data_IF_684690780705
#
_entry.id   IF_684690780705
#
_cell.length_a   1.000
_cell.length_b   1.000
_cell.length_c   1.000
_cell.angle_alpha   90.00
_cell.angle_beta   90.00
_cell.angle_gamma   90.00
#
_symmetry.space_group_name_H-M   'P 1'
#
loop_
_entity.id
_entity.type
_entity.pdbx_description
1 polymer ?
#
# COMPACT_ATOMS: atom_id res chain seq x y z
N UNK A 1 -24.04 -7.83 8.57
CA UNK A 1 -24.09 -6.46 8.58
C UNK A 1 -22.40 -5.77 8.69
N UNK A 2 -21.77 -6.44 9.45
CA UNK A 2 -20.48 -5.56 9.75
C UNK A 2 -19.82 -5.81 8.44
N UNK A 3 -19.71 -6.85 7.30
CA UNK A 3 -19.41 -6.68 5.49
C UNK A 3 -19.85 -5.47 5.24
N UNK A 4 -20.89 -4.81 5.27
CA UNK A 4 -21.66 -3.70 4.73
C UNK A 4 -20.81 -2.14 4.91
N UNK A 5 -20.23 -2.24 6.43
CA UNK A 5 -19.65 -1.19 7.24
C UNK A 5 -18.27 -1.22 6.56
N UNK A 6 -17.86 -2.61 6.25
CA UNK A 6 -16.10 -2.58 5.81
C UNK A 6 -16.29 -2.28 4.53
N UNK A 7 -17.59 -2.61 3.74
CA UNK A 7 -17.43 -2.44 1.99
C UNK A 7 -17.46 -0.65 1.67
N UNK A 8 -18.65 -0.03 3.07
CA UNK A 8 -18.28 1.28 2.89
C UNK A 8 -17.11 2.42 3.38
N UNK A 9 -16.63 1.50 4.62
CA UNK A 9 -15.12 1.77 4.99
C UNK A 9 -14.00 2.31 3.79
N UNK A 10 -14.04 1.12 2.74
CA UNK A 10 -12.91 0.84 1.93
C UNK A 10 -13.43 1.79 0.78
N UNK A 11 -14.98 2.16 0.00
CA UNK A 11 -15.24 2.98 -0.73
C UNK A 11 -14.96 4.47 -0.24
N UNK A 12 -14.62 4.78 0.74
CA UNK A 12 -14.33 6.00 1.62
C UNK A 12 -13.27 6.34 1.76
N UNK A 13 -12.11 5.35 1.84
CA UNK A 13 -10.50 5.56 1.91
C UNK A 13 -9.97 5.49 0.26
N UNK A 14 -10.75 4.96 -0.60
CA UNK A 14 -10.71 5.22 -2.03
C UNK A 14 -10.83 6.95 -2.06
N UNK A 15 -12.24 7.54 -1.82
CA UNK A 15 -12.68 8.71 -2.05
C UNK A 15 -11.30 9.44 -1.34
N UNK A 16 -10.83 9.22 -0.10
CA UNK A 16 -9.38 9.88 0.46
C UNK A 16 -10.14 10.86 1.91
N UNK A 17 -11.52 10.27 2.26
CA UNK A 17 -12.24 10.21 3.29
C UNK A 17 -11.89 9.41 4.51
N UNK A 18 -10.69 9.49 4.79
CA UNK A 18 -9.83 8.65 5.92
C UNK A 18 -10.38 7.97 7.49
N UNK A 19 -10.86 9.58 7.86
CA UNK A 19 -11.73 9.64 8.90
C UNK A 19 -13.02 9.08 9.21
N UNK A 20 -13.43 9.40 8.43
CA UNK A 20 -15.22 8.50 7.97
C UNK A 20 -14.76 7.36 7.41
N UNK A 21 -13.60 6.60 6.97
CA UNK A 21 -12.79 5.05 6.86
C UNK A 21 -13.29 4.42 8.11
N UNK A 22 -12.30 5.48 8.83
CA UNK A 22 -11.68 4.67 10.31
C UNK A 22 -13.02 4.52 11.13
N UNK A 23 -13.95 5.12 11.03
CA UNK A 23 -15.06 5.50 12.10
C UNK A 23 -16.12 4.43 11.33
N UNK A 24 -16.41 4.22 10.17
CA UNK A 24 -17.00 2.80 9.40
C UNK A 24 -16.84 1.58 9.65
N UNK A 25 -15.37 1.37 9.25
CA UNK A 25 -14.51 0.50 10.15
C UNK A 25 -14.47 -0.13 11.49
N UNK A 26 -14.29 0.67 12.04
CA UNK A 26 -14.55 0.30 13.88
C UNK A 26 -15.82 -0.06 13.74
N UNK A 27 -17.31 0.28 13.63
CA UNK A 27 -18.49 -0.42 13.44
C UNK A 27 -17.95 -1.80 12.88
N UNK A 28 -17.66 -2.23 11.77
CA UNK A 28 -17.96 -3.23 11.54
C UNK A 28 -17.32 -4.42 12.32
N UNK A 29 -15.86 -3.94 12.79
CA UNK A 29 -14.80 -4.85 14.24
C UNK A 29 -15.90 -4.64 15.75
N UNK A 30 -16.99 -3.70 16.00
CA UNK A 30 -17.65 -3.69 16.82
C UNK A 30 -18.47 -4.68 16.78
N UNK A 31 -18.83 -5.16 15.52
CA UNK A 31 -19.88 -6.26 14.78
C UNK A 31 -19.45 -7.59 15.20
N UNK A 32 -18.27 -7.84 14.56
CA UNK A 32 -17.17 -8.96 14.65
C UNK A 32 -15.99 -8.52 14.64
N UNK A 33 -15.96 -8.42 16.35
CA UNK A 33 -14.43 -7.95 16.56
C UNK A 33 -13.06 -8.93 17.03
N UNK A 34 -13.34 -10.73 16.24
CA UNK A 34 -12.26 -11.58 16.09
C UNK A 34 -11.89 -11.86 14.68
N UNK A 35 -12.68 -10.67 13.35
CA UNK A 35 -11.88 -10.85 12.03
C UNK A 35 -11.08 -10.05 12.01
N UNK A 36 -9.96 -10.82 11.67
CA UNK A 36 -8.63 -10.08 11.04
C UNK A 36 -8.97 -9.47 10.34
N UNK A 37 -9.37 -9.21 9.14
CA UNK A 37 -9.38 -8.73 8.29
C UNK A 37 -9.71 -7.29 8.38
N UNK A 38 -10.92 -7.45 9.18
CA UNK A 38 -11.51 -6.07 9.94
C UNK A 38 -10.12 -5.44 10.62
N UNK A 39 -9.67 -5.81 11.52
CA UNK A 39 -8.12 -5.77 12.19
C UNK A 39 -7.69 -4.74 11.35
N UNK A 40 -7.24 -5.07 10.11
CA UNK A 40 -6.07 -5.04 9.38
C UNK A 40 -6.32 -3.93 8.38
N UNK A 41 -7.58 -4.12 8.12
CA UNK A 41 -8.62 -2.73 7.30
C UNK A 41 -8.19 -1.33 8.40
N UNK A 42 -8.27 -1.50 9.62
CA UNK A 42 -8.32 -0.42 10.23
C UNK A 42 -6.69 -0.15 10.43
N UNK A 43 -6.09 -0.96 10.57
CA UNK A 43 -4.60 -0.41 10.72
C UNK A 43 -4.15 -0.33 8.78
N UNK A 44 -5.14 -0.19 8.07
CA UNK A 44 -4.53 0.08 6.29
C UNK A 44 -5.36 1.35 6.36
N UNK A 45 -6.05 1.58 6.74
CA UNK A 45 -7.12 3.25 7.14
C UNK A 45 -5.83 4.29 7.63
N UNK A 46 -6.07 3.84 8.84
CA UNK A 46 -4.75 4.85 10.19
C UNK A 46 -3.26 4.84 8.72
N UNK A 47 -2.94 4.05 8.43
CA UNK A 47 -1.60 4.40 7.66
C UNK A 47 -1.79 5.80 6.77
N UNK A 48 -3.00 5.38 5.90
CA UNK A 48 -3.36 6.44 4.89
C UNK A 48 -3.46 7.87 5.33
N UNK A 49 -4.00 7.94 6.86
CA UNK A 49 -4.32 9.03 7.51
C UNK A 49 -2.87 9.45 8.26
N UNK A 50 -1.93 8.69 7.65
CA UNK A 50 -0.79 9.06 8.65
C UNK A 50 -0.67 8.56 10.18
N UNK A 51 -1.85 7.94 11.06
CA UNK A 51 -1.59 7.26 12.19
C UNK A 51 -0.69 6.31 12.54
N UNK A 52 0.78 6.45 11.91
CA UNK A 52 0.92 5.26 12.17
C UNK A 52 1.04 4.53 13.77
N UNK A 53 1.61 5.30 14.49
CA UNK A 53 1.09 4.69 15.89
C UNK A 53 -0.03 3.75 16.17
N UNK A 54 -1.00 4.94 16.47
CA UNK A 54 -2.38 3.63 15.94
C UNK A 54 -2.14 2.75 15.25
N UNK A 55 -1.54 2.45 14.01
CA UNK A 55 -1.84 1.54 12.92
C UNK A 55 -0.87 0.50 13.40
N UNK A 56 0.33 0.64 14.12
CA UNK A 56 1.18 -0.22 14.55
C UNK A 56 0.48 -0.83 16.06
N UNK A 57 -0.56 -0.07 16.41
CA UNK A 57 -0.69 -0.78 18.28
C UNK A 57 -1.98 -1.90 17.22
N UNK A 58 -3.12 -1.47 15.99
CA UNK A 58 -4.05 -2.22 15.42
C UNK A 58 -3.11 -3.32 14.41
N UNK A 59 -2.30 -3.30 13.77
CA UNK A 59 -1.54 -4.54 13.48
C UNK A 59 -0.96 -5.62 14.66
N UNK A 60 -0.38 -5.16 15.86
CA UNK A 60 -0.64 -5.92 16.90
C UNK A 60 -1.39 -6.49 17.11
N UNK A 61 -2.79 -5.92 16.97
CA UNK A 61 -4.02 -6.79 17.78
C UNK A 61 -4.50 -7.95 16.37
N UNK A 62 -4.41 -7.75 15.42
CA UNK A 62 -4.53 -8.11 13.74
C UNK A 62 -3.20 -9.19 14.06
N UNK A 63 -2.20 -9.41 14.53
CA UNK A 63 -1.34 -10.18 14.37
C UNK A 63 -1.53 -11.67 16.00
N UNK A 64 -2.01 -10.76 16.74
CA UNK A 64 -2.78 -12.12 18.17
C UNK A 64 -3.63 -12.76 17.25
N UNK A 65 -4.64 -12.30 16.37
CA UNK A 65 -5.34 -12.79 16.13
C UNK A 65 -5.35 -13.63 15.14
N UNK A 66 -4.41 -13.30 14.19
CA UNK A 66 -3.80 -14.44 12.85
C UNK A 66 -2.22 -13.63 12.46
N UNK A 67 -1.32 -14.72 13.00
CA UNK A 67 -0.07 -14.55 13.40
C UNK A 67 0.86 -14.68 11.92
N UNK A 68 -0.04 -14.95 11.19
CA UNK A 68 0.48 -15.34 9.96
C UNK A 68 -0.16 -14.48 8.40
N UNK A 69 -0.93 -12.74 9.38
CA UNK A 69 -1.42 -11.92 8.50
C UNK A 69 -0.08 -11.23 7.64
N UNK A 70 -0.80 -11.70 6.54
CA UNK A 70 0.18 -11.37 4.98
C UNK A 70 0.04 -9.37 5.39
N UNK A 71 -1.20 -8.91 5.22
CA UNK A 71 -1.44 -8.03 5.37
C UNK A 71 -0.75 -6.82 6.34
N UNK A 72 -1.14 -7.48 7.73
CA UNK A 72 -0.51 -7.09 8.96
C UNK A 72 0.79 -7.24 8.81
N UNK A 73 1.50 -8.00 8.38
CA UNK A 73 2.90 -7.72 8.11
C UNK A 73 3.53 -6.46 7.24
N UNK A 74 2.64 -6.43 6.05
CA UNK A 74 2.93 -5.53 4.75
C UNK A 74 2.73 -4.03 5.50
N UNK A 75 1.68 -3.71 6.74
CA UNK A 75 1.31 -2.80 7.25
C UNK A 75 2.44 -2.27 8.43
N UNK A 76 2.74 -3.28 9.23
CA UNK A 76 4.07 -3.30 9.68
C UNK A 76 5.20 -2.59 9.20
N UNK A 77 5.44 -3.18 8.00
CA UNK A 77 6.49 -2.89 7.34
C UNK A 77 6.57 -1.46 7.11
N UNK A 78 5.11 -1.01 6.46
CA UNK A 78 4.63 0.60 5.52
C UNK A 78 4.88 1.69 6.89
N UNK A 79 4.27 1.15 7.96
CA UNK A 79 4.19 2.04 9.27
C UNK A 79 6.06 2.35 9.34
N UNK A 80 6.83 1.02 10.11
CA UNK A 80 8.19 1.13 10.00
C UNK A 80 8.90 2.14 9.12
N UNK A 81 8.87 1.81 7.70
CA UNK A 81 9.26 2.55 6.41
C UNK A 81 9.03 4.03 7.26
N UNK A 82 8.01 4.65 7.14
CA UNK A 82 7.70 5.93 7.46
C UNK A 82 7.98 6.42 8.46
N UNK A 83 8.28 5.64 9.60
CA UNK A 83 9.29 6.04 11.07
C UNK A 83 10.38 6.06 11.08
N UNK A 84 10.55 5.48 9.72
CA UNK A 84 12.29 6.07 9.54
C UNK A 84 13.31 4.29 9.95
N UNK A 85 12.51 3.50 10.35
CA UNK A 85 13.33 2.32 11.19
C UNK A 85 13.05 1.22 9.66
N UNK A 86 13.89 1.62 8.36
CA UNK A 86 13.73 0.68 7.15
C UNK A 86 14.70 -0.43 7.36
N UNK A 87 15.31 -1.34 8.36
CA UNK A 87 16.17 -2.42 8.28
C UNK A 87 14.62 -3.37 9.01
N UNK A 88 13.70 -2.95 9.82
CA UNK A 88 12.36 -3.21 10.28
C UNK A 88 11.45 -3.20 8.90
N UNK A 89 11.08 -2.52 8.51
CA UNK A 89 10.22 -2.53 7.20
C UNK A 89 10.41 -3.43 6.53
N UNK A 90 12.36 -3.55 6.14
CA UNK A 90 12.20 -5.02 5.55
C UNK A 90 12.25 -5.97 5.93
N UNK A 91 12.24 -6.60 6.92
CA UNK A 91 12.23 -7.72 7.69
C UNK A 91 10.53 -8.03 7.77
N UNK A 92 9.93 -6.87 7.75
CA UNK A 92 8.19 -7.44 7.81
C UNK A 92 8.07 -7.80 6.23
N UNK A 93 8.33 -6.81 5.63
CA UNK A 93 7.94 -7.12 4.31
C UNK A 93 8.48 -8.16 3.42
N UNK A 94 9.35 -9.13 3.92
CA UNK A 94 10.46 -10.34 3.52
C UNK A 94 9.00 -11.07 4.42
N UNK A 95 8.44 -10.78 5.53
CA UNK A 95 7.76 -11.80 6.43
C UNK A 95 6.29 -11.93 5.80
N UNK A 96 5.65 -10.87 4.74
CA UNK A 96 4.25 -10.59 4.09
C UNK A 96 4.81 -11.17 2.42
N UNK A 97 5.73 -11.76 2.26
CA UNK A 97 6.46 -12.17 0.87
C UNK A 97 5.98 -13.63 1.19
N UNK A 98 6.37 -14.81 2.02
CA UNK A 98 6.08 -15.95 2.26
C UNK A 98 4.84 -16.27 2.08
N UNK A 99 3.88 -15.98 2.35
CA UNK A 99 1.99 -15.93 2.50
C UNK A 99 1.78 -15.86 1.23
N UNK A 100 2.18 -14.77 -0.08
CA UNK A 100 0.97 -14.42 -0.74
C UNK A 100 2.00 -14.06 -2.37
N UNK A 101 1.49 -14.40 -3.26
CA UNK A 101 2.81 -14.67 -4.59
C UNK A 101 1.67 -13.11 -5.44
N UNK A 102 1.55 -12.19 -4.75
CA UNK A 102 0.95 -10.83 -4.99
C UNK A 102 2.21 -9.94 -5.46
N UNK A 103 2.55 -9.17 -6.94
CA UNK A 103 3.58 -8.75 -6.94
C UNK A 103 3.41 -7.52 -6.42
N UNK A 104 2.43 -6.80 -5.92
CA UNK A 104 2.22 -5.32 -5.31
C UNK A 104 3.02 -5.61 -3.90
N UNK A 105 3.17 -6.27 -3.36
CA UNK A 105 3.96 -6.76 -1.95
C UNK A 105 5.64 -6.44 -2.18
N UNK A 106 5.83 -7.02 -3.65
CA UNK A 106 7.23 -6.61 -3.88
C UNK A 106 7.60 -5.40 -3.90
N UNK A 107 6.70 -4.61 -4.11
CA UNK A 107 7.05 -2.96 -4.55
C UNK A 107 7.74 -2.24 -3.74
N UNK A 108 6.96 -2.05 -2.50
CA UNK A 108 7.24 -1.57 -1.08
C UNK A 108 8.80 -2.38 -0.63
N UNK A 109 9.24 -3.35 -0.56
CA UNK A 109 10.49 -4.65 -0.46
C UNK A 109 11.34 -3.75 -1.36
N UNK A 110 11.09 -3.92 -2.58
CA UNK A 110 12.01 -3.22 -3.51
C UNK A 110 12.22 -1.46 -3.03
N UNK A 111 11.53 -0.66 -2.68
CA UNK A 111 11.35 0.60 -2.64
C UNK A 111 12.47 0.88 -1.24
N UNK A 112 12.17 -0.31 -0.60
CA UNK A 112 13.12 -0.60 1.00
C UNK A 112 14.50 -0.42 0.85
N UNK A 113 14.24 -1.19 0.01
CA UNK A 113 16.16 -1.71 -0.33
C UNK A 113 16.47 -0.48 -1.04
N UNK A 114 16.03 0.14 -2.06
CA UNK A 114 16.40 1.03 -2.90
C UNK A 114 16.89 2.57 -1.87
N UNK A 115 15.79 2.82 -0.75
CA UNK A 115 16.54 3.79 0.12
C UNK A 115 17.59 3.45 0.87
N UNK A 116 17.54 2.05 1.28
CA UNK A 116 18.69 1.49 2.46
C UNK A 116 20.02 1.89 1.17
N UNK A 117 19.97 2.14 0.29
CA UNK A 117 21.39 2.03 -0.31
C UNK A 117 21.68 0.60 -1.13
N UNK A 118 20.64 0.07 -0.78
CA UNK A 118 20.76 -1.71 -1.55
C UNK A 118 20.05 -1.64 -3.25
N UNK A 119 20.84 -1.18 -3.97
CA UNK A 119 20.42 -0.59 -5.29
C UNK A 119 20.54 -2.22 -5.63
N UNK A 120 21.04 -2.93 -5.70
CA UNK A 120 21.46 -4.35 -6.49
C UNK A 120 20.24 -5.21 -6.26
N UNK A 121 19.40 -4.79 -4.67
CA UNK A 121 18.83 -6.42 -4.24
C UNK A 121 16.94 -5.42 -4.79
N UNK A 122 17.16 -3.97 -5.09
CA UNK A 122 15.77 -3.45 -5.66
C UNK A 122 15.55 -3.81 -7.22
N UNK A 123 17.16 -3.57 -7.40
CA UNK A 123 17.02 -3.90 -9.15
C UNK A 123 17.12 -5.71 -9.38
N UNK A 124 17.17 -6.23 -8.42
CA UNK A 124 17.01 -7.59 -8.74
C UNK A 124 15.51 -8.13 -8.37
N UNK A 125 14.67 -7.16 -7.41
CA UNK A 125 13.04 -7.45 -7.48
C UNK A 125 12.84 -7.02 -8.73
N UNK A 126 13.27 -5.75 -9.41
CA UNK A 126 12.63 -5.33 -10.67
C UNK A 126 12.82 -6.45 -11.81
N UNK A 127 13.79 -7.35 -11.81
CA UNK A 127 13.52 -7.85 -12.78
C UNK A 127 12.91 -9.33 -12.67
N UNK A 128 12.81 -9.57 -11.34
CA UNK A 128 11.93 -10.94 -10.93
C UNK A 128 10.22 -10.31 -11.54
N UNK A 129 10.00 -9.22 -10.74
CA UNK A 129 8.86 -8.65 -11.53
C UNK A 129 8.43 -8.45 -13.17
N UNK A 130 9.97 -8.48 -13.69
CA UNK A 130 9.70 -8.48 -15.03
C UNK A 130 9.49 -9.47 -15.86
N UNK A 131 10.00 -10.44 -15.41
CA UNK A 131 9.86 -12.09 -15.42
C UNK A 131 8.35 -12.79 -15.42
N UNK A 132 8.06 -12.31 -13.68
CA UNK A 132 6.54 -12.45 -13.68
C UNK A 132 5.89 -11.82 -14.55
N UNK A 133 5.45 -10.95 -14.97
CA UNK A 133 4.71 -10.12 -15.81
C UNK A 133 4.64 -10.76 -16.92
N UNK A 134 5.57 -11.22 -17.74
CA UNK A 134 5.47 -12.37 -18.77
C UNK A 134 5.03 -13.55 -18.75
N UNK A 135 4.02 -14.03 -17.65
CA UNK A 135 3.26 -15.02 -17.15
C UNK A 135 1.48 -14.86 -16.51
N UNK A 136 2.26 -13.83 -16.04
CA UNK A 136 0.37 -13.54 -14.94
C UNK A 136 0.70 -12.06 -14.61
N UNK A 137 -0.39 -11.28 -14.65
CA UNK A 137 -0.47 -10.21 -14.22
C UNK A 137 0.30 -9.56 -13.31
N UNK A 138 0.98 -8.43 -12.91
CA UNK A 138 1.83 -8.08 -12.12
C UNK A 138 1.52 -6.06 -12.13
N UNK A 139 0.56 -5.82 -10.95
CA UNK A 139 0.30 -4.65 -10.56
C UNK A 139 1.90 -3.43 -11.06
N UNK A 140 1.04 -2.81 -11.86
CA UNK A 140 2.38 -1.76 -12.78
C UNK A 140 2.62 -0.61 -11.99
N UNK A 141 1.61 -0.51 -10.36
CA UNK A 141 2.65 0.35 -9.53
C UNK A 141 3.52 -0.51 -8.43
N UNK A 142 4.07 -1.88 -8.55
CA UNK A 142 5.05 -2.26 -7.53
C UNK A 142 6.11 -1.66 -8.70
N UNK A 143 6.34 -1.88 -9.68
CA UNK A 143 7.22 -1.05 -10.84
C UNK A 143 7.33 0.17 -10.33
N UNK A 144 6.68 1.30 -10.36
CA UNK A 144 6.35 2.58 -9.91
C UNK A 144 6.83 3.02 -8.30
N UNK A 145 6.64 1.90 -7.40
CA UNK A 145 7.49 2.33 -6.21
C UNK A 145 9.25 1.82 -6.42
N UNK A 146 9.31 0.52 -7.11
CA UNK A 146 10.87 0.57 -6.74
C UNK A 146 11.75 1.83 -7.66
N UNK A 147 10.96 2.56 -8.78
CA UNK A 147 10.96 3.65 -9.25
C UNK A 147 11.64 4.82 -8.57
N UNK A 148 10.49 4.96 -7.58
CA UNK A 148 10.54 6.09 -6.86
C UNK A 148 11.27 5.90 -5.56
N UNK A 149 11.75 4.73 -4.91
CA UNK A 149 13.10 4.05 -4.19
C UNK A 149 14.26 4.80 -4.48
N UNK A 150 14.39 4.32 -6.11
CA UNK A 150 15.35 4.73 -6.60
C UNK A 150 16.12 5.83 -7.43
N UNK A 151 14.86 6.78 -6.86
CA UNK A 151 15.14 8.24 -7.28
C UNK A 151 14.56 8.94 -8.88
N UNK A 152 14.38 7.53 -9.59
CA UNK A 152 13.98 7.80 -10.72
C UNK A 152 12.35 8.18 -11.41
N UNK A 153 12.04 9.30 -10.65
CA UNK A 153 10.65 10.01 -10.81
C UNK A 153 10.00 9.67 -12.05
N UNK A 154 10.67 10.07 -13.02
CA UNK A 154 10.08 9.97 -14.45
C UNK A 154 9.37 8.41 -14.88
N UNK A 155 10.07 7.65 -14.66
CA UNK A 155 10.23 6.18 -14.72
C UNK A 155 8.78 5.99 -13.64
N UNK A 156 8.91 6.26 -12.95
CA UNK A 156 7.69 5.68 -11.68
C UNK A 156 6.57 6.78 -12.49
N UNK A 157 6.46 7.10 -12.47
CA UNK A 157 5.21 8.51 -12.90
C UNK A 157 4.74 7.44 -14.65
N UNK A 158 5.80 7.24 -15.29
CA UNK A 158 5.32 6.37 -16.78
C UNK A 158 4.62 5.23 -16.19
N UNK A 159 5.02 4.28 -15.12
CA UNK A 159 4.42 3.53 -14.62
C UNK A 159 3.24 3.40 -13.83
N UNK A 160 2.86 4.93 -13.28
CA UNK A 160 1.42 5.47 -12.66
C UNK A 160 0.72 5.35 -13.68
N UNK A 161 0.94 6.40 -14.67
CA UNK A 161 0.24 6.76 -15.94
C UNK A 161 -0.43 5.27 -16.40
N UNK A 162 0.67 4.65 -16.85
CA UNK A 162 0.13 2.87 -17.07
C UNK A 162 -0.65 2.39 -16.03
N UNK A 163 -0.67 2.20 -14.91
CA UNK A 163 -1.56 1.79 -13.76
C UNK A 163 -3.13 2.73 -14.10
N UNK A 164 -3.45 3.75 -14.33
CA UNK A 164 -4.49 4.37 -14.85
C UNK A 164 -5.04 3.87 -16.05
N UNK A 165 -4.33 3.21 -17.41
CA UNK A 165 -4.82 2.82 -17.99
C UNK A 165 -5.42 1.87 -18.19
N UNK A 166 -4.36 0.55 -17.56
CA UNK A 166 -4.54 -0.58 -17.01
C UNK A 166 -6.09 -0.82 -15.94
N UNK A 167 -6.48 0.23 -15.61
CA UNK A 167 -7.94 0.81 -14.48
C UNK A 167 -7.28 -0.18 -13.00
N UNK A 168 -6.15 -0.43 -12.98
CA UNK A 168 -5.72 -0.90 -11.55
C UNK A 168 -6.58 -0.04 -10.38
N UNK A 169 -6.96 -0.77 -9.65
CA UNK A 169 -7.88 -0.49 -8.48
C UNK A 169 -6.61 0.21 -7.20
N UNK A 170 -5.45 -0.01 -7.69
CA UNK A 170 -4.06 0.65 -6.92
C UNK A 170 -4.51 2.64 -7.14
N UNK A 171 -5.09 3.06 -8.11
CA UNK A 171 -5.06 4.67 -8.42
C UNK A 171 -6.16 5.25 -7.86
N UNK A 172 -7.06 4.32 -6.75
CA UNK A 172 -7.98 5.15 -6.15
C UNK A 172 -7.33 5.35 -4.70
N UNK A 173 -6.33 5.30 -4.27
CA UNK A 173 -5.16 5.70 -3.73
C UNK A 173 -3.95 6.50 -3.63
N UNK A 174 -3.95 6.65 -5.09
CA UNK A 174 -2.49 7.58 -5.75
C UNK A 174 -3.05 9.27 -4.55
N UNK A 175 -3.89 9.34 -4.42
CA UNK A 175 -4.16 10.82 -3.49
C UNK A 175 -4.01 10.85 -2.44
N UNK A 176 -3.59 9.78 -1.51
CA UNK A 176 -3.36 9.62 -0.12
C UNK A 176 -2.39 9.01 0.57
N UNK A 177 -1.60 7.99 -0.31
CA UNK A 177 -0.53 6.80 0.00
C UNK A 177 0.59 7.43 0.17
N UNK A 178 1.10 7.72 1.22
CA UNK A 178 2.96 8.47 1.73
C UNK A 178 3.47 7.97 0.59
N UNK A 179 4.02 7.01 -0.42
CA UNK A 179 4.77 6.79 -1.00
C UNK A 179 4.90 7.24 -1.98
N UNK A 180 4.18 8.18 -2.50
CA UNK A 180 3.92 9.23 -3.23
C UNK A 180 4.23 9.93 -3.17
N UNK A 181 4.43 11.29 -1.75
CA UNK A 181 4.67 12.11 -1.23
C UNK A 181 5.79 13.23 -2.13
N UNK A 182 6.97 12.29 -2.72
CA UNK A 182 7.88 12.58 -3.35
C UNK A 182 7.95 13.78 -4.62
N UNK A 183 6.86 12.86 -5.35
CA UNK A 183 6.37 13.02 -6.87
C UNK A 183 4.54 13.84 -6.70
N UNK A 184 4.29 13.78 -5.42
CA UNK A 184 2.73 14.83 -5.37
C UNK A 184 2.72 15.78 -5.86
N UNK A 185 3.60 16.97 -5.80
CA UNK A 185 3.42 18.01 -6.37
C UNK A 185 4.21 18.04 -8.38
N UNK A 186 4.47 17.24 -8.29
CA UNK A 186 4.88 16.75 -9.79
C UNK A 186 3.56 17.39 -10.77
N UNK A 187 3.46 18.08 -11.64
CA UNK A 187 2.29 18.48 -12.71
C UNK A 187 2.28 17.12 -13.50
N UNK A 188 2.56 16.12 -13.79
CA UNK A 188 1.94 14.72 -14.44
C UNK A 188 1.60 14.32 -13.03
N UNK A 189 1.68 14.27 -12.03
CA UNK A 189 0.95 13.31 -10.45
C UNK A 189 -0.21 13.80 -10.78
N UNK A 190 -0.27 15.12 -11.05
CA UNK A 190 -1.21 15.94 -10.15
C UNK A 190 -2.57 15.78 -11.48
N UNK A 191 -2.24 16.18 -12.74
CA UNK A 191 -2.76 15.52 -14.21
C UNK A 191 -3.63 14.45 -14.02
N UNK A 192 -2.93 12.67 -13.43
CA UNK A 192 -3.18 11.87 -13.07
C UNK A 192 -4.30 11.62 -11.74
N UNK A 193 -4.07 12.22 -11.00
CA UNK A 193 -4.62 11.99 -9.79
C UNK A 193 -6.24 12.91 -10.26
N UNK A 194 -6.03 14.23 -11.34
CA UNK A 194 -7.41 14.61 -11.80
C UNK A 194 -8.25 13.65 -12.52
N UNK A 195 -7.37 12.29 -13.53
CA UNK A 195 -8.16 12.13 -14.42
C UNK A 195 -8.72 10.95 -13.69
N UNK A 196 -8.16 10.45 -12.43
CA UNK A 196 -8.91 9.50 -12.15
C UNK A 196 -9.65 9.27 -11.08
N UNK A 197 -10.07 10.94 -10.42
CA UNK A 197 -10.86 11.07 -10.01
C UNK A 197 -12.46 11.87 -10.27
N UNK A 198 -12.28 12.77 -11.54
CA UNK A 198 -13.19 12.94 -12.48
C UNK A 198 -14.13 12.37 -12.80
N UNK A 199 -13.84 11.02 -13.20
CA UNK A 199 -14.25 9.58 -13.71
C UNK A 199 -15.67 9.07 -12.78
N UNK A 200 -15.44 9.44 -11.17
CA UNK A 200 -15.88 9.66 -10.11
C UNK A 200 -17.32 10.63 -9.57
N UNK A 201 -17.46 11.59 -10.67
CA UNK A 201 -18.02 12.72 -10.49
C UNK A 201 -19.45 12.56 -11.85
#
# INVERSE_FOLDING_TARGET
MAWAYEIYAWFLGGLGRLDEAIAKDKKAIELDPLNSFFQSALAYFLYHARRYDDAIVQVKKTLELDPASTLAHHLSGCCLLWKGDTAGAIAEFQRSKIVVTGAWYQGLLGYAYAISGDRPKAEQILRELEEMAKRQYVSTTAFADIHLGLGEKEKALDWLEKSYQDQESACWYLKVDPIYDNVRNEPRFQALVQKVFRQTQ
#
